data_IF_271457125682
#
_entry.id   IF_271457125682
#
_cell.length_a   1.000
_cell.length_b   1.000
_cell.length_c   1.000
_cell.angle_alpha   90.00
_cell.angle_beta   90.00
_cell.angle_gamma   90.00
#
_symmetry.space_group_name_H-M   'P 1'
#
loop_
_entity.id
_entity.type
_entity.pdbx_description
1 polymer ?
#
# COMPACT_ATOMS: atom_id res chain seq x y z
N UNK A 1 -5.90 10.11 -24.72
CA UNK A 1 -5.76 9.44 -23.56
C UNK A 1 -4.77 9.04 -22.42
N UNK A 2 -4.70 10.04 -21.62
CA UNK A 2 -3.42 10.05 -20.86
C UNK A 2 -3.93 9.57 -19.33
N UNK A 3 -4.06 8.48 -19.39
CA UNK A 3 -4.18 8.17 -17.96
C UNK A 3 -2.23 8.32 -17.04
N UNK A 4 -2.47 9.81 -16.94
CA UNK A 4 -1.30 9.91 -15.35
C UNK A 4 -2.06 9.31 -14.48
N UNK A 5 -1.45 7.94 -13.80
CA UNK A 5 -1.43 7.28 -12.75
C UNK A 5 -0.50 8.37 -12.22
N UNK A 6 -1.02 9.38 -11.58
CA UNK A 6 0.10 10.12 -10.07
C UNK A 6 0.27 8.90 -9.34
N UNK A 7 1.36 8.42 -9.30
CA UNK A 7 1.93 7.34 -8.49
C UNK A 7 1.85 8.10 -7.06
N UNK A 8 0.65 7.96 -6.71
CA UNK A 8 0.59 8.25 -5.23
C UNK A 8 1.92 7.64 -4.49
N UNK A 9 2.95 7.94 -3.77
CA UNK A 9 3.77 7.91 -2.48
C UNK A 9 2.87 6.91 -1.66
N UNK A 10 2.68 6.40 -1.59
CA UNK A 10 2.32 5.02 -0.67
C UNK A 10 2.59 5.86 0.60
N UNK A 11 3.62 6.27 0.67
CA UNK A 11 4.75 6.20 2.24
C UNK A 11 4.28 8.29 2.55
N UNK A 12 2.91 8.70 1.58
CA UNK A 12 3.01 10.49 1.73
C UNK A 12 1.76 10.21 2.35
N UNK A 13 1.15 9.05 2.48
CA UNK A 13 -0.37 8.55 2.90
C UNK A 13 -0.71 8.62 4.37
N UNK A 14 -1.40 9.24 5.10
CA UNK A 14 -1.75 8.54 6.38
C UNK A 14 -2.08 7.39 6.47
N UNK A 15 -2.22 6.85 8.06
CA UNK A 15 -3.03 5.51 7.97
C UNK A 15 -4.21 5.81 7.97
N UNK A 16 -5.26 6.36 8.14
CA UNK A 16 -6.44 6.86 7.17
C UNK A 16 -6.70 6.66 5.72
N UNK A 17 -6.03 7.63 5.13
CA UNK A 17 -5.54 7.52 3.76
C UNK A 17 -5.54 6.58 2.89
N UNK A 18 -4.25 5.36 3.47
CA UNK A 18 -4.15 4.17 3.24
C UNK A 18 -5.47 3.41 3.52
N UNK A 19 -5.89 2.97 4.16
CA UNK A 19 -7.30 2.34 4.46
C UNK A 19 -7.94 2.61 3.33
N UNK A 20 -8.35 4.18 3.05
CA UNK A 20 -9.36 4.12 1.90
C UNK A 20 -8.49 4.15 0.50
N UNK A 21 -7.56 4.05 0.67
CA UNK A 21 -6.99 3.51 -0.84
C UNK A 21 -7.02 2.26 -1.26
N UNK A 22 -6.57 1.66 0.02
CA UNK A 22 -7.20 -0.45 -0.19
C UNK A 22 -8.41 -0.52 -0.52
N UNK A 23 -9.77 0.30 0.52
CA UNK A 23 -10.70 0.12 -0.18
C UNK A 23 -11.29 0.14 -1.21
N UNK A 24 -10.96 1.62 -1.74
CA UNK A 24 -11.08 1.98 -3.04
C UNK A 24 -10.60 1.18 -4.07
N UNK A 25 -9.63 0.27 -3.85
CA UNK A 25 -9.59 -0.49 -4.80
C UNK A 25 -9.68 -2.79 -4.48
N UNK A 26 -10.70 -2.57 -3.79
CA UNK A 26 -11.55 -3.51 -3.29
C UNK A 26 -10.30 -4.59 -2.66
N UNK A 27 -9.44 -4.28 -1.66
CA UNK A 27 -8.60 -4.57 -0.31
C UNK A 27 -9.28 -4.92 0.65
N UNK A 28 -9.07 -5.26 2.01
CA UNK A 28 -9.62 -4.94 3.19
C UNK A 28 -8.60 -4.54 3.84
N UNK A 29 -9.38 -3.45 4.72
CA UNK A 29 -8.79 -2.27 5.43
C UNK A 29 -7.44 -2.92 6.73
N UNK A 30 -7.30 -4.19 6.87
CA UNK A 30 -6.39 -4.76 7.51
C UNK A 30 -5.49 -4.71 7.04
N UNK A 31 -5.20 -5.17 5.31
CA UNK A 31 -4.09 -4.86 4.21
C UNK A 31 -3.27 -3.32 4.56
N UNK A 32 -3.86 -2.10 4.85
CA UNK A 32 -3.69 -1.01 4.85
C UNK A 32 -2.88 -1.03 5.91
N UNK A 33 -3.14 -1.43 7.08
CA UNK A 33 -2.34 -1.88 8.41
C UNK A 33 -1.07 -2.50 8.26
N UNK A 34 -1.23 -3.70 7.37
CA UNK A 34 0.10 -4.43 7.30
C UNK A 34 0.85 -3.63 6.89
N UNK A 35 0.51 -3.08 5.38
CA UNK A 35 1.36 -1.98 5.02
C UNK A 35 2.08 -0.82 5.49
N UNK A 36 1.34 -0.62 6.55
CA UNK A 36 1.52 0.33 7.38
C UNK A 36 2.45 -0.07 8.56
N UNK A 37 2.88 -1.27 8.82
CA UNK A 37 3.99 -1.82 9.79
C UNK A 37 4.90 -1.64 9.46
N UNK A 38 4.85 -2.78 8.00
CA UNK A 38 6.05 -2.94 7.26
C UNK A 38 6.38 -1.95 6.89
N UNK A 39 6.24 -0.70 6.41
CA UNK A 39 6.77 0.66 5.98
C UNK A 39 7.23 1.97 7.57
N UNK A 40 6.61 1.52 8.27
CA UNK A 40 6.98 2.09 9.47
C UNK A 40 7.75 1.85 10.76
N UNK A 41 7.15 0.74 11.15
CA UNK A 41 8.02 -0.59 11.60
C UNK A 41 9.05 -1.57 11.75
N UNK A 42 9.16 -1.76 10.32
CA UNK A 42 9.76 -2.83 10.02
C UNK A 42 11.06 -1.84 9.16
N UNK A 43 10.32 -0.71 8.85
CA UNK A 43 11.05 0.09 7.77
C UNK A 43 11.68 -0.78 6.20
N UNK A 44 10.71 -1.34 5.91
CA UNK A 44 10.50 -1.87 4.42
C UNK A 44 11.63 -1.48 3.33
N UNK A 45 12.02 -1.49 2.68
CA UNK A 45 12.57 -0.43 1.62
C UNK A 45 12.00 -1.05 0.15
N UNK A 46 11.72 -2.41 0.37
CA UNK A 46 10.83 -2.71 -0.91
C UNK A 46 9.85 -3.35 -0.54
N UNK A 47 8.75 -3.54 -1.45
CA UNK A 47 7.41 -4.29 -0.91
C UNK A 47 7.50 -5.67 -1.54
N UNK A 48 8.84 -5.69 -1.86
CA UNK A 48 8.82 -7.86 -1.85
C UNK A 48 8.99 -7.76 -0.63
N UNK A 49 9.47 -7.49 0.70
CA UNK A 49 10.09 -7.86 1.59
C UNK A 49 8.57 -8.07 2.88
N UNK A 50 7.39 -7.40 2.18
CA UNK A 50 6.30 -7.43 2.20
C UNK A 50 5.87 -9.06 2.27
N UNK A 51 6.15 -10.33 2.92
CA UNK A 51 5.67 -11.48 2.39
C UNK A 51 4.73 -11.89 3.28
N UNK A 52 3.91 -11.15 4.00
CA UNK A 52 2.92 -11.79 4.30
C UNK A 52 1.86 -10.62 3.74
N UNK A 53 1.87 -10.21 2.88
CA UNK A 53 0.78 -10.08 1.74
C UNK A 53 0.94 -10.91 0.58
N UNK A 54 -0.14 -10.64 -0.29
CA UNK A 54 -0.56 -11.03 -1.43
C UNK A 54 0.15 -10.36 -2.37
N UNK A 55 0.31 -11.45 -4.01
CA UNK A 55 1.63 -10.50 -4.92
C UNK A 55 -0.03 -9.40 -5.38
N UNK A 56 -1.15 -9.55 -5.52
CA UNK A 56 -1.76 -8.36 -6.10
C UNK A 56 -1.96 -7.45 -4.80
N UNK A 57 -2.05 -7.41 -3.59
CA UNK A 57 -1.60 -6.36 -2.68
C UNK A 57 -0.34 -5.61 -2.99
N UNK A 58 0.66 -6.38 -3.37
CA UNK A 58 1.50 -5.58 -3.54
C UNK A 58 1.73 -5.02 -4.94
N UNK A 59 1.21 -5.66 -5.78
CA UNK A 59 0.73 -4.68 -7.49
C UNK A 59 0.89 -3.75 -7.15
N UNK A 60 -0.35 -3.47 -6.15
CA UNK A 60 -1.32 -2.09 -5.76
C UNK A 60 -0.17 -0.90 -5.01
N UNK A 61 0.79 -1.55 -5.03
CA UNK A 61 1.99 -0.35 -4.11
C UNK A 61 2.81 0.35 -5.11
N UNK A 62 3.49 -0.14 -6.16
CA UNK A 62 4.28 0.09 -7.31
C UNK A 62 3.38 0.80 -8.15
#
# INVERSE_FOLDING_TARGET
MHKMSVKRDIRSLSQDQMVQFFEANGEKPFRAKQVYQWLWQKSASSFNEMTNLSKSTRYLLE
#
